data_IF_557123514950
#
_entry.id   IF_557123514950
#
_cell.length_a   1.000
_cell.length_b   1.000
_cell.length_c   1.000
_cell.angle_alpha   90.00
_cell.angle_beta   90.00
_cell.angle_gamma   90.00
#
_symmetry.space_group_name_H-M   'P 1'
#
loop_
_entity.id
_entity.type
_entity.pdbx_description
1 polymer ?
#
# COMPACT_ATOMS: atom_id res chain seq x y z
N UNK A 1 -59.05 8.28 40.17
CA UNK A 1 -58.95 7.39 39.38
C UNK A 1 -58.18 6.54 37.97
N UNK A 2 -57.78 5.69 38.39
CA UNK A 2 -57.63 4.04 38.62
C UNK A 2 -56.06 3.71 38.87
N UNK A 3 -55.92 3.06 39.85
CA UNK A 3 -54.88 2.16 39.87
C UNK A 3 -54.87 0.86 39.10
N UNK A 4 -53.96 0.14 38.97
CA UNK A 4 -53.72 -1.19 38.76
C UNK A 4 -52.16 -1.46 38.13
N UNK A 5 -51.65 -1.68 38.80
CA UNK A 5 -50.45 -3.32 39.51
C UNK A 5 -50.30 -3.79 38.47
N UNK A 6 -48.14 -4.09 39.04
CA UNK A 6 -47.65 -4.59 38.30
C UNK A 6 -47.70 -6.32 38.68
N UNK A 7 -47.21 -7.03 38.29
CA UNK A 7 -47.05 -8.44 38.19
C UNK A 7 -45.61 -9.00 38.04
N UNK A 8 -44.81 -9.40 39.00
CA UNK A 8 -43.88 -10.41 38.61
C UNK A 8 -43.88 -11.55 39.11
N UNK A 9 -42.95 -12.37 38.01
CA UNK A 9 -43.03 -13.69 37.98
C UNK A 9 -42.40 -14.25 39.66
N UNK A 10 -42.34 -15.32 40.40
CA UNK A 10 -42.14 -16.08 41.53
C UNK A 10 -40.47 -16.48 41.68
N UNK A 11 -40.41 -16.95 42.94
CA UNK A 11 -39.02 -17.07 42.84
C UNK A 11 -38.78 -18.55 42.70
N UNK A 12 -37.64 -19.28 42.05
CA UNK A 12 -37.21 -20.83 42.04
C UNK A 12 -36.28 -20.90 43.16
N UNK A 13 -36.79 -22.28 44.09
CA UNK A 13 -35.94 -22.31 44.92
C UNK A 13 -34.58 -22.93 44.60
N UNK A 14 -33.62 -22.85 45.32
CA UNK A 14 -32.88 -23.43 46.26
C UNK A 14 -32.25 -24.96 45.46
N UNK A 15 -31.12 -25.02 45.30
CA UNK A 15 -29.96 -25.40 44.92
C UNK A 15 -28.44 -25.07 44.75
N UNK A 16 -27.28 -25.01 45.43
CA UNK A 16 -27.15 -25.47 45.83
C UNK A 16 -25.47 -26.31 46.27
N UNK A 17 -24.48 -25.48 46.20
CA UNK A 17 -22.55 -25.65 46.23
C UNK A 17 -22.14 -27.02 45.88
N UNK A 18 -21.70 -27.00 45.07
CA UNK A 18 -20.55 -28.10 44.62
C UNK A 18 -19.68 -27.88 44.16
N UNK A 19 -18.54 -27.26 43.70
CA UNK A 19 -17.52 -27.41 42.70
C UNK A 19 -16.80 -28.96 43.09
N UNK A 20 -17.10 -29.88 42.51
CA UNK A 20 -16.32 -31.04 42.10
C UNK A 20 -15.74 -30.95 40.82
N UNK A 21 -14.00 -31.34 41.02
CA UNK A 21 -12.96 -31.16 40.12
C UNK A 21 -13.07 -32.11 39.63
N UNK A 22 -13.08 -32.11 38.47
CA UNK A 22 -12.66 -33.13 37.19
C UNK A 22 -11.58 -34.00 37.33
N UNK A 23 -11.33 -35.40 38.67
CA UNK A 23 -10.05 -36.01 38.02
C UNK A 23 -10.52 -36.52 36.56
N UNK A 24 -9.34 -36.62 36.03
CA UNK A 24 -8.96 -37.35 34.84
C UNK A 24 -8.05 -38.34 35.50
N UNK A 25 -8.95 -39.22 36.09
CA UNK A 25 -8.14 -40.74 36.24
C UNK A 25 -7.82 -41.61 35.38
N UNK A 26 -6.69 -41.32 34.29
CA UNK A 26 -5.99 -42.45 32.99
C UNK A 26 -5.69 -43.45 34.03
N UNK A 27 -6.25 -44.38 33.50
CA UNK A 27 -5.99 -46.07 34.27
C UNK A 27 -5.05 -46.41 33.60
N UNK A 28 -3.71 -46.73 34.68
CA UNK A 28 -2.46 -47.39 34.21
C UNK A 28 -2.55 -48.50 34.12
N UNK A 29 -2.91 -49.64 33.06
CA UNK A 29 -3.00 -51.17 33.05
C UNK A 29 -2.58 -51.53 31.85
N UNK A 30 -1.16 -51.96 31.74
CA UNK A 30 -0.27 -52.57 30.69
C UNK A 30 -0.62 -53.56 30.69
N UNK A 31 -1.26 -53.82 29.16
CA UNK A 31 -0.71 -55.66 28.44
C UNK A 31 -1.77 -55.50 27.10
N UNK A 32 -1.31 -54.79 26.10
CA UNK A 32 -1.33 -55.87 24.77
C UNK A 32 -0.09 -56.06 24.00
N UNK A 33 0.95 -56.78 23.84
CA UNK A 33 1.76 -57.53 22.62
C UNK A 33 0.57 -58.06 21.76
N UNK A 34 0.84 -56.54 20.79
CA UNK A 34 0.27 -57.24 19.21
C UNK A 34 1.41 -55.98 18.51
N UNK A 35 1.87 -56.94 17.41
CA UNK A 35 2.83 -56.64 16.17
C UNK A 35 2.47 -56.12 15.84
N UNK A 36 1.47 -54.57 15.46
CA UNK A 36 1.50 -53.93 14.37
C UNK A 36 2.85 -53.55 13.48
N UNK A 37 2.55 -53.64 12.59
CA UNK A 37 3.11 -53.61 11.22
C UNK A 37 3.20 -51.97 11.10
N UNK A 38 4.25 -51.39 11.10
CA UNK A 38 4.67 -50.24 11.03
C UNK A 38 4.18 -49.63 9.61
N UNK A 39 2.64 -49.09 9.46
CA UNK A 39 2.25 -48.89 8.35
C UNK A 39 3.09 -47.17 8.36
N UNK A 40 4.01 -47.14 7.52
CA UNK A 40 4.91 -46.00 6.85
C UNK A 40 3.55 -45.26 6.65
N UNK A 41 4.07 -43.91 7.42
CA UNK A 41 2.52 -42.63 6.85
C UNK A 41 2.68 -42.38 6.00
N UNK A 42 1.72 -42.17 5.10
CA UNK A 42 1.55 -41.94 3.49
C UNK A 42 1.96 -40.10 3.78
N UNK A 43 3.57 -40.51 3.00
CA UNK A 43 4.61 -39.06 2.48
C UNK A 43 2.99 -37.76 2.18
N UNK A 44 3.44 -36.69 2.78
CA UNK A 44 2.35 -35.89 2.76
C UNK A 44 2.29 -35.00 1.12
N UNK A 45 1.02 -35.46 0.48
CA UNK A 45 0.28 -34.70 -0.49
C UNK A 45 1.02 -33.66 -1.17
N UNK A 46 2.17 -33.83 -2.31
CA UNK A 46 2.80 -32.39 -2.74
C UNK A 46 1.85 -31.37 -2.81
N UNK A 47 1.65 -29.95 -2.09
CA UNK A 47 0.51 -28.92 -2.01
C UNK A 47 0.51 -28.75 -3.50
N UNK A 48 -0.56 -28.73 -3.97
CA UNK A 48 -1.17 -28.48 -5.79
C UNK A 48 -2.20 -27.22 -5.08
N UNK A 49 -2.10 -26.03 -5.90
CA UNK A 49 -2.80 -24.63 -5.88
C UNK A 49 -3.60 -24.82 -7.68
N UNK A 50 -4.05 -25.87 -7.89
CA UNK A 50 -4.54 -26.11 -8.99
C UNK A 50 -5.99 -25.44 -9.04
N UNK A 51 -6.66 -25.29 -8.03
CA UNK A 51 -7.92 -24.26 -7.80
C UNK A 51 -7.37 -23.15 -8.24
N UNK A 52 -6.19 -22.17 -8.45
CA UNK A 52 -6.09 -21.18 -9.18
C UNK A 52 -6.07 -20.89 -10.20
N UNK A 53 -5.56 -22.17 -10.82
CA UNK A 53 -5.59 -22.30 -12.43
C UNK A 53 -6.86 -21.91 -13.23
N UNK A 54 -7.88 -21.79 -12.18
CA UNK A 54 -9.04 -22.04 -12.85
C UNK A 54 -9.25 -20.79 -13.77
N UNK A 55 -9.78 -20.76 -15.23
CA UNK A 55 -9.87 -19.62 -15.73
C UNK A 55 -11.12 -18.95 -15.31
N UNK A 56 -12.38 -19.34 -14.48
CA UNK A 56 -13.35 -18.57 -14.10
C UNK A 56 -13.24 -17.66 -13.01
N UNK A 57 -11.85 -17.76 -12.49
CA UNK A 57 -11.27 -16.70 -11.36
C UNK A 57 -10.95 -15.28 -12.20
N UNK A 58 -10.38 -15.32 -13.35
CA UNK A 58 -9.69 -14.23 -14.24
C UNK A 58 -10.79 -13.91 -15.08
N UNK A 59 -11.15 -12.45 -14.13
CA UNK A 59 -12.05 -11.89 -15.38
C UNK A 59 -11.59 -11.03 -16.74
N UNK A 60 -12.46 -11.28 -18.08
CA UNK A 60 -11.46 -10.71 -19.12
C UNK A 60 -11.70 -8.96 -19.15
N UNK A 61 -10.36 -8.49 -19.11
CA UNK A 61 -10.13 -7.45 -19.46
C UNK A 61 -10.44 -7.23 -20.86
N UNK A 62 -11.12 -5.93 -21.44
CA UNK A 62 -10.82 -5.55 -23.02
C UNK A 62 -9.88 -5.38 -23.12
N UNK A 63 -9.55 -5.95 -24.41
CA UNK A 63 -7.87 -6.29 -25.01
C UNK A 63 -7.43 -5.16 -25.47
N UNK A 64 -8.22 -3.96 -26.09
CA UNK A 64 -8.62 -2.70 -26.48
C UNK A 64 -9.14 -2.06 -25.49
N UNK A 65 -8.31 -0.41 -25.45
CA UNK A 65 -9.02 0.76 -24.86
C UNK A 65 -10.66 0.80 -24.85
N UNK A 66 -11.04 0.58 -26.37
CA UNK A 66 -12.46 1.11 -26.91
C UNK A 66 -13.46 0.08 -25.55
N UNK A 67 -13.33 -0.60 -25.12
CA UNK A 67 -14.09 -1.08 -23.92
C UNK A 67 -13.68 -0.83 -22.67
N UNK A 68 -12.57 -0.14 -22.61
CA UNK A 68 -12.39 0.59 -21.08
C UNK A 68 -12.42 2.17 -20.42
N UNK A 69 -12.78 2.97 -19.43
CA UNK A 69 -12.95 3.40 -19.37
C UNK A 69 -11.90 4.64 -19.86
N UNK A 70 -11.16 4.37 -21.04
CA UNK A 70 -10.12 5.08 -21.13
C UNK A 70 -10.48 6.13 -22.46
N UNK A 71 -9.80 7.28 -22.63
CA UNK A 71 -9.79 8.34 -23.03
C UNK A 71 -9.50 7.88 -24.96
N UNK A 72 -10.40 8.33 -26.24
CA UNK A 72 -9.77 8.17 -27.22
C UNK A 72 -8.34 8.53 -28.24
N UNK A 73 -8.10 9.01 -27.36
CA UNK A 73 -6.02 9.32 -27.67
C UNK A 73 -5.74 8.08 -27.57
N UNK A 74 -5.52 7.86 -25.81
CA UNK A 74 -5.06 5.99 -25.86
C UNK A 74 -5.43 4.93 -26.88
N UNK A 75 -6.73 4.83 -27.37
CA UNK A 75 -7.37 3.93 -28.00
C UNK A 75 -6.84 3.36 -29.29
N UNK A 76 -6.71 4.88 -29.94
CA UNK A 76 -6.19 4.93 -31.51
C UNK A 76 -4.72 5.24 -31.49
N UNK A 77 -3.83 5.21 -30.21
CA UNK A 77 -2.49 5.58 -30.58
C UNK A 77 -1.57 4.36 -31.03
N UNK A 78 -0.66 4.47 -31.75
CA UNK A 78 0.07 3.37 -31.94
C UNK A 78 0.90 2.85 -30.92
N UNK A 79 0.84 3.51 -29.61
CA UNK A 79 1.80 2.87 -28.95
C UNK A 79 1.02 1.75 -28.36
N UNK A 80 -0.44 1.84 -28.06
CA UNK A 80 -0.81 0.66 -27.88
C UNK A 80 -0.08 -0.39 -27.95
N UNK A 81 0.17 -1.34 -26.96
CA UNK A 81 0.72 -2.94 -27.52
C UNK A 81 -0.22 -3.42 -28.30
N UNK A 82 -0.46 -3.83 -29.45
CA UNK A 82 -1.01 -4.33 -30.25
C UNK A 82 -1.37 -5.74 -29.90
N UNK A 83 -2.65 -5.92 -29.38
CA UNK A 83 -3.43 -6.90 -28.20
C UNK A 83 -3.15 -8.02 -28.85
N UNK A 84 -3.11 -8.72 -30.59
CA UNK A 84 -2.44 -9.99 -31.08
C UNK A 84 -0.79 -9.95 -31.06
N UNK A 85 -0.26 -9.01 -30.66
CA UNK A 85 1.22 -9.36 -30.89
C UNK A 85 1.72 -9.67 -29.10
N UNK A 86 1.17 -9.17 -29.08
CA UNK A 86 1.09 -9.51 -27.26
C UNK A 86 0.42 -10.66 -26.83
N UNK A 87 -0.78 -11.25 -27.96
CA UNK A 87 -1.30 -12.27 -27.91
C UNK A 87 -0.80 -13.68 -28.77
N UNK A 88 0.22 -13.53 -29.12
CA UNK A 88 1.04 -14.22 -30.21
C UNK A 88 2.06 -15.35 -29.29
N UNK A 89 2.04 -16.93 -30.10
CA UNK A 89 2.66 -17.92 -28.95
C UNK A 89 4.35 -17.39 -28.71
N UNK A 90 4.71 -16.19 -28.73
CA UNK A 90 6.06 -15.72 -27.20
C UNK A 90 5.23 -15.41 -26.12
N UNK A 91 4.31 -15.13 -25.93
CA UNK A 91 3.15 -15.20 -24.60
C UNK A 91 3.68 -15.38 -23.72
N UNK A 92 4.28 -16.47 -23.38
CA UNK A 92 4.16 -17.50 -22.34
C UNK A 92 5.57 -17.17 -21.53
N UNK A 93 6.49 -16.72 -22.11
CA UNK A 93 7.73 -16.27 -22.03
C UNK A 93 7.19 -15.11 -20.19
N UNK A 94 8.49 -15.26 -19.51
CA UNK A 94 9.07 -14.72 -18.43
C UNK A 94 8.98 -13.09 -18.37
N UNK A 95 9.93 -13.37 -19.87
CA UNK A 95 10.71 -12.01 -20.39
C UNK A 95 9.68 -10.95 -20.68
N UNK A 96 8.63 -11.37 -21.80
CA UNK A 96 7.19 -10.74 -22.11
C UNK A 96 6.75 -9.81 -21.23
N UNK A 97 5.93 -10.35 -19.88
CA UNK A 97 5.89 -10.08 -18.75
C UNK A 97 6.65 -8.61 -17.98
N UNK A 98 7.57 -8.78 -17.99
CA UNK A 98 8.82 -8.65 -17.51
C UNK A 98 8.74 -6.93 -18.54
N UNK A 99 8.67 -7.06 -19.71
CA UNK A 99 8.83 -6.42 -20.43
C UNK A 99 7.70 -5.11 -20.71
N UNK A 100 6.71 -5.63 -20.28
CA UNK A 100 5.52 -4.93 -19.86
C UNK A 100 5.15 -3.90 -19.20
N UNK A 101 5.94 -4.92 -17.92
CA UNK A 101 5.35 -4.26 -16.37
C UNK A 101 6.83 -3.30 -16.66
N UNK A 102 7.86 -3.38 -17.22
CA UNK A 102 9.01 -1.75 -17.29
C UNK A 102 8.14 -0.96 -17.91
N UNK A 103 7.40 -1.34 -19.43
CA UNK A 103 7.39 -0.11 -20.18
C UNK A 103 5.56 0.58 -19.66
N UNK A 104 5.20 -0.04 -18.19
CA UNK A 104 4.13 0.55 -17.59
C UNK A 104 2.35 0.00 -18.74
N UNK A 105 2.66 -1.01 -19.24
CA UNK A 105 1.50 -1.17 -19.60
C UNK A 105 0.64 -2.46 -19.10
N UNK A 106 0.25 -2.15 -17.83
CA UNK A 106 -0.46 -2.64 -17.02
C UNK A 106 -1.50 -3.58 -17.39
N UNK A 107 -2.58 -2.84 -18.40
CA UNK A 107 -3.54 -4.06 -18.85
C UNK A 107 -3.06 -5.28 -19.50
N UNK A 108 -1.94 -4.94 -20.38
CA UNK A 108 -1.57 -6.14 -20.97
C UNK A 108 -0.55 -7.00 -20.44
N UNK A 109 0.33 -6.20 -19.37
CA UNK A 109 0.48 -7.42 -18.50
C UNK A 109 -0.37 -8.05 -17.28
N UNK A 110 -1.88 -7.58 -16.91
CA UNK A 110 -2.61 -7.84 -16.47
C UNK A 110 -3.08 -9.22 -16.96
N UNK A 111 -3.47 -9.21 -18.58
CA UNK A 111 -3.58 -9.95 -19.25
C UNK A 111 -2.74 -11.26 -19.31
N UNK A 112 -1.88 -11.08 -19.62
CA UNK A 112 -0.74 -11.84 -19.82
C UNK A 112 -0.84 -13.12 -18.63
N UNK A 113 -0.33 -12.03 -17.33
CA UNK A 113 -0.29 -12.48 -16.57
C UNK A 113 -1.76 -13.84 -15.92
N UNK A 114 -2.86 -13.84 -16.22
CA UNK A 114 -3.71 -14.16 -16.24
C UNK A 114 -3.86 -15.57 -17.27
N UNK A 115 -3.59 -15.61 -18.13
CA UNK A 115 -3.20 -16.34 -19.32
C UNK A 115 -2.14 -17.33 -18.81
N UNK A 116 -0.72 -16.36 -18.57
CA UNK A 116 0.05 -17.37 -17.64
C UNK A 116 -0.50 -18.37 -16.48
N UNK A 117 -1.16 -17.82 -15.76
CA UNK A 117 -1.82 -18.84 -14.75
C UNK A 117 -2.93 -19.81 -15.20
N UNK A 118 -3.45 -19.31 -16.03
CA UNK A 118 -4.29 -20.32 -17.15
C UNK A 118 -3.89 -21.39 -17.76
N UNK A 119 -2.82 -20.99 -18.29
CA UNK A 119 -2.32 -22.34 -19.57
C UNK A 119 -1.29 -23.24 -18.81
N UNK A 120 -1.51 -23.39 -17.02
CA UNK A 120 -1.55 -24.87 -16.18
C UNK A 120 0.11 -24.41 -16.14
N UNK A 121 0.52 -23.49 -15.35
CA UNK A 121 1.69 -24.12 -15.12
C UNK A 121 1.52 -25.35 -13.90
N UNK A 122 3.06 -25.59 -13.59
CA UNK A 122 3.10 -26.97 -12.53
C UNK A 122 2.08 -26.93 -11.05
N UNK A 123 1.13 -27.45 -10.58
CA UNK A 123 0.54 -27.49 -10.16
C UNK A 123 1.10 -27.20 -8.47
N UNK A 124 2.39 -27.75 -8.51
CA UNK A 124 3.34 -27.65 -7.51
C UNK A 124 4.14 -26.75 -7.33
N UNK A 125 3.83 -25.36 -7.97
CA UNK A 125 5.32 -24.89 -8.28
C UNK A 125 4.50 -23.26 -8.09
N UNK A 126 4.27 -23.65 -6.73
CA UNK A 126 3.01 -22.15 -5.59
C UNK A 126 3.88 -20.71 -5.62
N UNK A 127 5.36 -20.96 -5.90
CA UNK A 127 6.27 -19.78 -6.04
C UNK A 127 5.95 -18.73 -7.21
N UNK A 128 5.86 -19.71 -8.72
CA UNK A 128 5.52 -19.45 -9.88
C UNK A 128 3.88 -18.67 -9.94
N UNK A 129 2.88 -19.39 -9.20
CA UNK A 129 1.49 -19.42 -9.45
C UNK A 129 1.28 -17.94 -8.50
N UNK A 130 1.65 -17.50 -7.14
CA UNK A 130 1.54 -16.90 -6.48
C UNK A 130 1.98 -15.67 -6.96
N UNK A 131 3.40 -15.56 -7.83
CA UNK A 131 4.25 -14.01 -8.42
C UNK A 131 3.10 -13.69 -9.26
N UNK A 132 2.48 -14.77 -10.40
CA UNK A 132 1.38 -14.11 -11.23
C UNK A 132 0.50 -13.65 -10.81
N UNK A 133 -0.29 -14.05 -9.89
CA UNK A 133 -1.12 -14.10 -9.17
C UNK A 133 -1.29 -12.69 -8.35
N UNK A 134 -0.31 -12.27 -7.16
CA UNK A 134 0.52 -10.81 -7.25
C UNK A 134 0.39 -10.11 -8.41
N UNK A 135 0.84 -10.42 -9.61
CA UNK A 135 1.24 -9.32 -10.43
C UNK A 135 0.23 -9.08 -10.91
N UNK A 136 -1.28 -10.02 -11.44
CA UNK A 136 -2.55 -9.71 -12.23
C UNK A 136 -3.47 -8.82 -11.20
N UNK A 137 -2.95 -8.90 -9.62
CA UNK A 137 -3.93 -8.35 -8.47
C UNK A 137 -3.22 -6.74 -8.61
N UNK A 138 -1.77 -6.71 -8.62
CA UNK A 138 -1.08 -5.52 -8.98
C UNK A 138 -1.77 -4.64 -9.58
N UNK A 139 -1.35 -5.03 -11.29
CA UNK A 139 -2.10 -4.63 -11.90
C UNK A 139 -3.74 -4.02 -12.43
N UNK A 140 -4.13 -4.95 -11.72
CA UNK A 140 -5.66 -4.37 -11.67
C UNK A 140 -5.89 -3.20 -10.31
N UNK A 141 -5.40 -3.09 -9.54
CA UNK A 141 -5.30 -1.74 -8.77
C UNK A 141 -4.59 -0.50 -9.27
N UNK A 142 -3.55 -0.95 -10.29
CA UNK A 142 -2.64 -0.08 -11.05
C UNK A 142 -3.22 0.99 -12.02
N UNK A 143 -4.37 -0.29 -12.43
CA UNK A 143 -5.82 0.46 -13.60
C UNK A 143 -6.95 0.82 -12.69
N UNK A 144 -6.96 0.87 -11.24
CA UNK A 144 -8.23 1.19 -10.68
C UNK A 144 -9.83 0.22 -11.11
N UNK A 145 -9.18 -0.66 -11.23
CA UNK A 145 -9.84 -1.70 -11.08
C UNK A 145 -9.98 -2.62 -9.87
N UNK A 146 -10.10 -2.21 -8.69
CA UNK A 146 -10.04 -2.52 -6.93
C UNK A 146 -11.39 -3.45 -7.31
N UNK A 147 -12.08 -2.99 -7.68
CA UNK A 147 -13.58 -4.04 -7.52
C UNK A 147 -13.20 -5.65 -7.77
N UNK A 148 -12.65 -5.50 -8.93
CA UNK A 148 -12.38 -6.94 -9.62
C UNK A 148 -11.38 -7.35 -9.14
N UNK A 149 -9.96 -6.71 -8.70
CA UNK A 149 -9.05 -7.15 -8.06
C UNK A 149 -9.60 -7.94 -6.38
N UNK A 150 -10.12 -6.89 -5.87
CA UNK A 150 -11.34 -7.58 -4.40
C UNK A 150 -11.62 -9.41 -4.82
N UNK A 151 -12.46 -9.10 -6.09
CA UNK A 151 -13.24 -10.07 -6.49
C UNK A 151 -12.61 -11.74 -6.87
N UNK A 152 -11.30 -11.23 -7.42
CA UNK A 152 -10.60 -12.35 -8.05
C UNK A 152 -9.66 -13.10 -6.70
N UNK A 153 -9.23 -11.74 -5.91
CA UNK A 153 -8.34 -12.01 -4.54
C UNK A 153 -9.51 -13.06 -4.03
N UNK A 154 -10.81 -13.12 -3.66
CA UNK A 154 -11.75 -13.97 -2.79
C UNK A 154 -10.72 -15.90 -3.49
N UNK A 155 -10.46 -16.35 -4.54
CA UNK A 155 -9.87 -17.37 -4.96
C UNK A 155 -9.00 -18.08 -3.93
N UNK A 156 -8.15 -17.00 -3.31
CA UNK A 156 -7.00 -17.39 -2.25
C UNK A 156 -7.62 -17.95 -1.01
N UNK A 157 -8.93 -17.16 -0.92
CA UNK A 157 -9.63 -17.94 0.69
C UNK A 157 -9.26 -17.31 2.18
N UNK A 158 -8.67 -17.76 2.91
CA UNK A 158 -8.32 -17.72 3.97
C UNK A 158 -6.59 -18.06 4.08
N UNK A 159 -5.63 -17.11 3.84
CA UNK A 159 -4.48 -17.17 4.03
C UNK A 159 -3.63 -17.49 5.06
N UNK A 160 -4.18 -17.59 6.18
CA UNK A 160 -4.09 -18.05 7.52
C UNK A 160 -4.38 -19.59 7.84
N UNK A 161 -4.73 -20.36 6.79
CA UNK A 161 -5.43 -21.72 7.01
C UNK A 161 -3.65 -22.41 7.00
N UNK A 162 -3.59 -23.38 8.24
CA UNK A 162 -2.22 -24.51 7.77
C UNK A 162 -2.29 -25.19 6.41
N UNK A 163 -2.88 -25.07 5.49
CA UNK A 163 -2.80 -25.26 4.06
C UNK A 163 -1.80 -24.54 3.46
N UNK A 164 -1.37 -22.64 3.57
CA UNK A 164 -0.42 -22.13 3.28
C UNK A 164 1.24 -21.97 3.66
N UNK A 165 1.32 -22.91 5.15
CA UNK A 165 2.17 -23.25 5.79
C UNK A 165 3.11 -24.59 5.22
N UNK A 166 4.48 -24.68 4.96
CA UNK A 166 5.37 -25.77 4.34
C UNK A 166 5.68 -26.71 5.95
N UNK A 167 6.31 -27.31 5.40
CA UNK A 167 6.76 -27.93 6.38
C UNK A 167 7.33 -27.31 7.36
N UNK A 168 7.37 -27.94 9.16
CA UNK A 168 8.25 -26.37 10.14
C UNK A 168 9.73 -27.19 9.66
N UNK A 169 10.84 -26.65 9.46
CA UNK A 169 12.15 -26.88 9.92
C UNK A 169 12.19 -26.47 10.81
N UNK A 170 12.79 -27.86 11.90
CA UNK A 170 13.49 -28.28 13.37
C UNK A 170 14.48 -27.44 13.32
N UNK A 171 15.14 -26.52 12.75
CA UNK A 171 16.54 -26.11 13.03
C UNK A 171 15.35 -24.52 12.82
N UNK A 172 14.63 -23.93 12.43
CA UNK A 172 14.25 -22.97 12.58
C UNK A 172 13.81 -21.97 13.70
N UNK A 173 14.75 -20.94 14.64
CA UNK A 173 14.40 -20.23 15.41
C UNK A 173 12.74 -19.81 16.27
N UNK A 174 12.06 -19.47 14.90
CA UNK A 174 10.82 -18.67 15.41
C UNK A 174 9.99 -19.92 15.51
N UNK A 175 10.71 -21.21 15.15
CA UNK A 175 9.59 -22.69 14.95
C UNK A 175 8.05 -22.41 14.67
N UNK A 176 8.29 -21.07 13.94
CA UNK A 176 6.86 -21.28 12.28
C UNK A 176 6.90 -21.59 11.50
N UNK A 177 6.41 -22.36 10.71
CA UNK A 177 6.04 -23.03 9.50
C UNK A 177 6.31 -21.69 8.48
N UNK A 178 7.77 -22.20 7.57
CA UNK A 178 7.61 -21.00 6.53
C UNK A 178 6.11 -20.93 5.36
N UNK A 179 5.86 -19.44 5.42
CA UNK A 179 4.28 -19.25 4.55
C UNK A 179 4.88 -19.41 2.99
N UNK A 180 3.63 -20.27 2.56
CA UNK A 180 4.00 -20.07 0.80
C UNK A 180 3.58 -19.33 0.10
N UNK A 181 3.09 -18.38 0.55
CA UNK A 181 2.34 -16.98 0.24
C UNK A 181 3.67 -16.61 0.07
N UNK A 182 3.95 -15.26 -0.37
CA UNK A 182 5.02 -14.19 -0.48
C UNK A 182 4.13 -13.06 0.83
N UNK A 183 4.97 -12.44 1.26
CA UNK A 183 4.76 -11.30 1.82
C UNK A 183 3.61 -10.36 1.63
N UNK A 184 4.50 -9.53 0.24
CA UNK A 184 3.62 -8.70 -0.21
C UNK A 184 2.07 -9.18 -0.83
N UNK A 185 1.95 -10.07 -1.07
CA UNK A 185 0.62 -10.96 -1.53
C UNK A 185 0.11 -11.33 -0.29
N UNK A 186 0.37 -11.22 1.24
CA UNK A 186 -0.63 -11.35 1.91
C UNK A 186 -0.83 -10.24 2.83
N UNK A 187 -0.15 -9.48 2.16
CA UNK A 187 -0.18 -7.72 2.65
C UNK A 187 -1.55 -7.41 2.12
N UNK A 188 -1.19 -7.86 0.66
CA UNK A 188 -2.55 -6.94 -0.41
C UNK A 188 -3.45 -7.91 -0.14
N UNK A 189 -3.44 -9.12 -0.11
CA UNK A 189 -4.82 -10.11 0.26
C UNK A 189 -5.62 -8.91 1.34
N UNK A 190 -5.28 -9.04 2.92
CA UNK A 190 -5.68 -8.40 3.66
C UNK A 190 -6.40 -7.10 2.84
N UNK A 191 -5.73 -6.14 2.41
CA UNK A 191 -7.09 -5.09 1.76
C UNK A 191 -7.94 -5.14 1.18
N UNK A 192 -7.19 -5.81 0.01
CA UNK A 192 -8.33 -6.62 -0.98
C UNK A 192 -9.50 -7.52 -0.05
N UNK A 193 -9.66 -7.95 0.51
CA UNK A 193 -10.36 -8.98 1.61
C UNK A 193 -11.36 -8.24 1.98
N UNK A 194 -10.65 -6.64 3.01
CA UNK A 194 -11.85 -5.87 3.28
C UNK A 194 -12.37 -4.99 2.53
N UNK A 195 -11.64 -4.53 1.46
CA UNK A 195 -12.48 -3.78 0.41
C UNK A 195 -13.40 -4.57 0.14
N UNK A 196 -13.22 -6.22 -0.32
CA UNK A 196 -14.13 -7.12 -1.35
C UNK A 196 -15.21 -7.60 -0.35
N UNK A 197 -15.38 -7.59 0.89
CA UNK A 197 -16.13 -7.75 2.22
C UNK A 197 -16.76 -6.32 2.49
N UNK A 198 -16.13 -4.98 2.26
CA UNK A 198 -16.85 -4.04 2.87
C UNK A 198 -16.28 -3.79 4.06
N UNK A 199 -15.80 -4.26 5.08
CA UNK A 199 -15.53 -5.00 6.37
C UNK A 199 -14.13 -4.00 6.79
N UNK A 200 -13.68 -3.18 6.62
CA UNK A 200 -12.24 -3.00 7.25
C UNK A 200 -11.76 -3.45 8.76
N UNK A 201 -12.84 -4.03 9.66
CA UNK A 201 -12.38 -4.26 11.10
C UNK A 201 -11.71 -5.60 10.79
N UNK A 202 -12.31 -6.23 9.79
CA UNK A 202 -11.54 -7.57 9.01
C UNK A 202 -9.85 -7.35 8.79
N UNK A 203 -9.25 -6.07 8.27
CA UNK A 203 -8.10 -5.62 7.93
C UNK A 203 -7.59 -5.52 9.51
N UNK A 204 -8.49 -4.68 10.20
CA UNK A 204 -7.07 -4.71 11.67
C UNK A 204 -7.04 -5.91 12.07
N UNK A 205 -8.05 -6.96 11.95
CA UNK A 205 -7.89 -8.23 12.64
C UNK A 205 -6.40 -9.04 11.97
N UNK A 206 -6.20 -9.37 10.83
CA UNK A 206 -5.74 -9.62 9.69
C UNK A 206 -4.48 -9.11 9.84
N UNK A 207 -4.07 -7.60 10.06
CA UNK A 207 -2.83 -6.79 10.28
C UNK A 207 -2.74 -7.34 11.83
N UNK A 208 -2.90 -7.39 12.61
CA UNK A 208 -2.50 -7.88 13.93
C UNK A 208 -1.66 -9.44 13.71
N UNK A 209 -2.83 -10.48 13.26
CA UNK A 209 -1.97 -11.32 13.01
C UNK A 209 -0.39 -11.66 12.35
N UNK A 210 -0.79 -10.85 11.26
CA UNK A 210 0.61 -10.52 10.13
C UNK A 210 1.47 -9.89 11.05
N UNK A 211 1.07 -9.00 12.37
CA UNK A 211 1.78 -8.72 13.22
C UNK A 211 2.53 -9.70 14.50
N UNK A 212 1.71 -10.48 14.80
CA UNK A 212 2.44 -11.38 15.36
C UNK A 212 3.49 -12.21 15.38
N UNK A 213 3.38 -12.85 13.93
CA UNK A 213 4.20 -13.95 12.98
C UNK A 213 5.48 -12.62 12.70
N UNK A 214 5.17 -11.32 12.91
CA UNK A 214 6.87 -10.66 12.79
C UNK A 214 7.05 -10.86 14.14
N UNK A 215 6.47 -10.26 15.02
CA UNK A 215 6.85 -10.42 16.21
C UNK A 215 7.61 -11.50 16.41
N UNK A 216 6.95 -12.68 16.40
CA UNK A 216 7.90 -14.11 16.46
C UNK A 216 9.10 -14.35 15.85
N UNK A 217 8.60 -14.13 14.34
CA UNK A 217 10.58 -13.57 13.50
C UNK A 217 11.71 -12.83 14.15
N UNK A 218 11.00 -11.55 14.86
CA UNK A 218 11.83 -10.70 15.55
C UNK A 218 12.59 -11.27 16.52
N UNK A 219 11.80 -11.81 17.61
CA UNK A 219 12.67 -12.36 18.95
C UNK A 219 13.41 -13.74 18.32
N UNK A 220 12.79 -14.37 17.33
CA UNK A 220 13.85 -15.55 16.51
C UNK A 220 15.08 -14.94 16.50
N UNK A 221 15.07 -14.12 15.45
CA UNK A 221 15.99 -13.45 14.99
C UNK A 221 17.00 -12.49 16.05
N UNK A 222 16.22 -12.30 16.78
CA UNK A 222 17.39 -11.69 18.12
C UNK A 222 18.16 -12.74 19.05
N UNK A 223 17.81 -14.04 19.18
CA UNK A 223 18.02 -15.42 19.92
C UNK A 223 19.10 -15.62 18.90
N UNK A 224 18.70 -15.82 17.71
CA UNK A 224 20.15 -15.72 17.01
C UNK A 224 21.65 -15.19 16.38
N UNK A 225 21.02 -13.90 16.49
CA UNK A 225 21.82 -12.46 16.42
C UNK A 225 21.87 -12.30 15.13
N UNK A 226 20.54 -12.92 14.19
CA UNK A 226 20.80 -12.38 12.88
C UNK A 226 20.17 -10.83 12.43
N UNK A 227 21.08 -10.01 12.39
CA UNK A 227 20.29 -8.67 12.06
C UNK A 227 19.63 -8.13 11.14
N UNK A 228 20.09 -8.58 10.14
CA UNK A 228 19.60 -8.37 8.98
C UNK A 228 18.33 -8.96 8.89
N UNK A 229 17.68 -10.31 8.66
CA UNK A 229 16.38 -10.88 9.20
C UNK A 229 15.17 -9.81 10.55
N UNK A 230 16.13 -9.53 11.43
CA UNK A 230 15.41 -8.77 12.45
C UNK A 230 15.18 -7.37 11.95
N UNK A 231 16.16 -6.71 11.07
CA UNK A 231 15.46 -5.11 10.40
C UNK A 231 14.57 -5.40 9.57
N UNK A 232 14.67 -6.53 8.48
CA UNK A 232 13.41 -6.81 8.07
C UNK A 232 12.11 -6.57 8.67
N UNK A 233 12.26 -7.98 9.55
CA UNK A 233 10.95 -8.17 10.58
C UNK A 233 10.47 -7.12 10.97
N UNK A 234 11.52 -5.87 11.62
CA UNK A 234 11.13 -4.92 12.05
C UNK A 234 10.09 -3.71 11.50
N UNK A 235 10.84 -3.37 10.08
CA UNK A 235 10.38 -2.35 8.76
C UNK A 235 8.96 -3.26 8.64
N UNK A 236 9.01 -4.78 8.29
CA UNK A 236 7.11 -5.30 8.30
C UNK A 236 6.38 -4.67 9.57
N UNK A 237 6.70 -4.74 10.35
CA UNK A 237 5.81 -4.95 11.61
C UNK A 237 5.74 -3.15 11.85
N UNK A 238 6.39 -2.08 11.19
CA UNK A 238 6.20 -0.69 11.12
C UNK A 238 5.11 -0.22 10.07
N UNK A 239 5.59 -1.35 8.60
CA UNK A 239 4.57 -0.70 7.74
C UNK A 239 3.20 -1.57 7.84
N UNK A 240 3.17 -2.46 8.59
CA UNK A 240 1.71 -2.68 9.28
C UNK A 240 0.74 -1.88 10.45
N UNK A 241 1.58 -1.21 11.17
CA UNK A 241 1.66 -0.29 11.77
C UNK A 241 0.63 1.26 11.56
N UNK A 242 1.16 1.66 10.51
CA UNK A 242 0.53 2.43 9.18
C UNK A 242 -0.48 1.94 8.61
N UNK A 243 -0.64 0.48 8.16
CA UNK A 243 -1.81 0.13 7.93
C UNK A 243 -2.95 -0.32 8.92
N UNK A 244 -2.69 -0.56 9.55
CA UNK A 244 -4.13 -0.74 11.11
C UNK A 244 -4.27 0.99 11.15
N UNK A 245 -3.20 2.05 11.37
CA UNK A 245 -3.84 3.12 11.42
C UNK A 245 -4.60 3.65 10.40
N UNK A 246 -4.24 3.44 9.25
CA UNK A 246 -5.44 3.59 8.41
C UNK A 246 -6.47 2.63 7.80
N UNK A 247 -6.24 1.31 8.55
CA UNK A 247 -7.81 1.11 8.75
C UNK A 247 -8.81 1.01 9.57
N UNK A 248 -8.01 1.79 10.82
CA UNK A 248 -9.05 2.43 11.53
C UNK A 248 -9.25 3.66 11.38
N UNK A 249 -8.88 4.50 10.80
CA UNK A 249 -9.55 5.73 10.09
C UNK A 249 -10.53 5.34 9.08
N UNK A 250 -10.53 4.71 8.25
CA UNK A 250 -11.63 3.66 7.30
C UNK A 250 -12.90 3.16 7.96
N UNK A 251 -12.72 3.30 9.43
CA UNK A 251 -13.58 2.69 10.08
C UNK A 251 -14.20 3.90 10.95
N UNK A 252 -13.72 5.06 10.69
CA UNK A 252 -14.06 5.92 11.59
C UNK A 252 -13.53 6.27 12.99
N UNK A 253 -13.02 5.67 13.08
CA UNK A 253 -12.37 5.53 14.54
C UNK A 253 -10.94 5.94 14.90
N UNK A 254 -11.26 7.51 14.70
CA UNK A 254 -10.20 8.71 14.75
C UNK A 254 -8.86 8.13 16.11
N UNK A 255 -10.15 8.01 17.37
CA UNK A 255 -9.23 8.00 18.42
C UNK A 255 -8.27 7.04 18.27
N UNK A 256 -8.90 5.92 18.06
CA UNK A 256 -8.40 4.68 18.25
C UNK A 256 -6.80 4.77 17.20
N UNK A 257 -7.34 5.54 15.99
CA UNK A 257 -6.04 5.82 14.69
C UNK A 257 -5.08 6.55 15.77
N UNK A 258 -5.29 7.90 16.15
CA UNK A 258 -4.32 8.25 16.85
C UNK A 258 -3.68 7.92 18.08
N UNK A 259 -4.57 7.30 19.26
CA UNK A 259 -4.05 6.13 19.89
C UNK A 259 -3.06 5.15 19.57
N UNK A 260 -2.99 4.37 18.41
CA UNK A 260 -2.27 3.62 17.89
C UNK A 260 -1.39 4.33 16.97
N UNK A 261 -1.08 5.43 16.12
CA UNK A 261 -0.55 6.37 16.01
C UNK A 261 1.10 6.79 17.03
N UNK A 262 0.56 7.13 18.20
CA UNK A 262 1.61 7.82 19.22
C UNK A 262 2.29 6.53 19.67
N UNK A 263 1.44 5.48 19.96
CA UNK A 263 2.59 4.21 20.07
C UNK A 263 3.06 3.47 19.28
N UNK A 264 2.61 4.03 17.93
CA UNK A 264 4.12 3.78 16.99
C UNK A 264 5.69 4.42 17.23
N UNK A 265 6.11 3.19 17.66
CA UNK A 265 7.90 3.63 17.79
C UNK A 265 8.61 4.35 16.27
N UNK A 266 8.52 5.43 16.29
CA UNK A 266 9.49 5.69 15.58
C UNK A 266 10.80 4.92 15.38
N UNK A 267 11.33 4.85 14.07
CA UNK A 267 13.00 4.25 14.31
C UNK A 267 14.04 5.29 14.84
N UNK A 268 13.50 5.93 14.69
CA UNK A 268 14.54 7.63 15.12
C UNK A 268 14.92 7.16 15.97
N UNK A 269 13.61 6.91 16.82
CA UNK A 269 13.45 7.59 19.16
C UNK A 269 14.42 6.44 19.54
N UNK A 270 14.09 5.16 18.71
CA UNK A 270 14.76 3.91 19.60
C UNK A 270 16.14 3.38 19.03
N UNK A 271 17.00 4.02 18.75
CA UNK A 271 18.42 4.16 18.59
C UNK A 271 19.52 5.29 18.18
N UNK A 272 19.46 6.16 19.24
CA UNK A 272 20.54 7.23 19.44
C UNK A 272 21.85 6.60 19.38
N UNK A 273 22.12 4.90 19.49
CA UNK A 273 23.59 4.85 19.38
C UNK A 273 23.98 4.19 18.04
N UNK A 274 22.76 3.93 16.71
CA UNK A 274 23.62 3.95 15.98
C UNK A 274 22.57 4.32 14.57
N UNK A 275 23.53 5.43 14.22
CA UNK A 275 23.16 5.67 12.88
C UNK A 275 22.90 5.02 11.85
N UNK A 276 21.99 5.42 11.28
CA UNK A 276 21.53 3.48 10.28
C UNK A 276 22.55 3.85 9.00
N UNK A 277 23.50 3.00 8.76
CA UNK A 277 24.87 3.05 8.40
C UNK A 277 24.34 2.52 6.71
N UNK A 278 23.35 2.94 5.87
CA UNK A 278 23.25 2.10 4.47
C UNK A 278 21.81 3.29 4.37
N UNK A 279 22.21 3.82 3.35
CA UNK A 279 21.28 5.35 3.05
C UNK A 279 19.70 4.82 2.72
N UNK A 280 19.41 3.11 2.15
CA UNK A 280 18.62 2.39 1.89
C UNK A 280 17.55 1.85 3.26
N UNK A 281 18.16 2.26 4.08
CA UNK A 281 17.47 1.89 5.62
C UNK A 281 17.17 3.57 6.34
N UNK A 282 17.86 4.22 5.95
CA UNK A 282 17.48 6.13 6.16
C UNK A 282 15.98 5.63 5.33
N UNK A 283 16.51 5.92 4.31
CA UNK A 283 14.93 5.85 3.06
C UNK A 283 13.54 5.58 3.60
N UNK A 284 13.87 4.02 4.15
CA UNK A 284 12.97 2.95 4.14
C UNK A 284 12.51 4.03 5.67
N UNK A 285 13.13 4.27 6.73
CA UNK A 285 12.76 4.89 7.99
C UNK A 285 11.81 6.08 7.81
N UNK A 286 12.42 7.01 6.72
CA UNK A 286 11.59 8.27 6.24
C UNK A 286 10.35 8.24 5.48
N UNK A 287 10.41 7.31 4.85
CA UNK A 287 8.90 6.51 4.15
C UNK A 287 7.94 6.28 5.28
N UNK A 288 8.35 5.57 6.66
CA UNK A 288 7.28 5.73 7.71
C UNK A 288 7.31 6.65 8.01
N UNK A 289 8.38 7.44 8.96
CA UNK A 289 7.63 8.89 9.00
C UNK A 289 6.97 10.05 8.21
N UNK A 290 7.33 9.96 7.15
CA UNK A 290 5.90 10.91 6.57
C UNK A 290 4.71 9.94 6.17
N UNK A 291 4.67 8.53 6.08
CA UNK A 291 3.30 8.09 6.23
C UNK A 291 2.48 8.43 7.73
N UNK A 292 3.59 8.02 8.83
CA UNK A 292 2.44 8.63 9.75
C UNK A 292 1.94 10.13 10.02
N UNK A 293 3.58 10.88 9.85
CA UNK A 293 2.83 12.50 9.27
C UNK A 293 1.17 12.83 8.32
N UNK A 294 1.33 11.93 7.08
CA UNK A 294 0.16 12.28 6.27
C UNK A 294 -0.90 11.78 7.10
N UNK A 295 -0.68 10.84 8.40
CA UNK A 295 -1.74 10.06 8.85
C UNK A 295 -2.59 11.01 10.36
N UNK A 296 -1.55 11.83 10.45
CA UNK A 296 -1.54 12.60 11.64
C UNK A 296 -2.12 13.72 11.32
N UNK A 297 -1.97 14.45 9.76
CA UNK A 297 -2.52 15.69 8.62
C UNK A 297 -4.19 15.49 8.66
N UNK A 298 -4.40 13.68 8.18
CA UNK A 298 -5.98 13.30 7.68
C UNK A 298 -6.65 13.02 9.68
N UNK A 299 -5.95 12.64 10.53
CA UNK A 299 -6.70 13.13 11.62
C UNK A 299 -7.14 14.50 12.17
N UNK A 300 -6.32 15.38 11.82
CA UNK A 300 -6.60 16.98 11.92
C UNK A 300 -5.64 17.20 12.65
N UNK A 301 -4.48 16.45 13.16
CA UNK A 301 -3.43 16.84 14.52
C UNK A 301 -2.00 17.51 13.44
N UNK A 302 -1.81 18.62 13.41
CA UNK A 302 -0.66 19.24 12.33
C UNK A 302 0.00 19.39 13.19
N UNK A 303 0.04 19.43 14.70
CA UNK A 303 1.26 19.74 15.74
C UNK A 303 2.11 18.13 15.90
N UNK A 304 1.20 17.31 15.58
CA UNK A 304 1.56 15.60 15.61
C UNK A 304 2.36 15.83 14.40
N UNK A 305 1.89 16.00 13.25
CA UNK A 305 2.50 15.92 12.13
C UNK A 305 3.93 16.56 11.94
N UNK A 306 3.69 17.81 12.69
CA UNK A 306 5.16 17.93 12.33
C UNK A 306 5.86 17.74 13.30
N UNK A 307 5.65 16.48 14.99
CA UNK A 307 6.85 16.27 15.62
C UNK A 307 7.20 14.65 14.68
N UNK A 308 6.15 13.97 14.21
CA UNK A 308 6.39 12.55 13.27
C UNK A 308 7.71 12.94 12.65
N UNK A 309 8.43 14.05 12.10
CA UNK A 309 9.11 14.44 11.02
C UNK A 309 10.86 14.45 11.95
N UNK A 310 10.32 14.67 12.76
CA UNK A 310 11.61 14.88 14.31
C UNK A 310 11.87 16.51 14.36
N UNK A 311 12.50 17.39 15.26
CA UNK A 311 12.26 18.55 15.41
C UNK A 311 13.55 19.49 14.20
N UNK A 312 14.21 18.39 13.35
CA UNK A 312 15.40 18.77 12.89
C UNK A 312 14.94 19.76 11.86
N UNK A 313 13.73 19.60 11.18
CA UNK A 313 12.94 19.69 9.96
C UNK A 313 12.36 21.27 9.52
N UNK A 314 12.16 22.07 10.62
CA UNK A 314 11.30 23.08 11.34
C UNK A 314 12.37 24.92 11.51
N UNK A 315 13.40 24.15 11.71
CA UNK A 315 14.04 25.24 12.49
C UNK A 315 15.54 26.09 11.07
N UNK A 316 15.23 25.75 9.81
CA UNK A 316 16.75 26.24 9.20
C UNK A 316 15.67 27.92 8.36
N UNK A 317 14.44 28.34 8.94
CA UNK A 317 13.75 29.56 8.31
C UNK A 317 13.82 30.72 9.38
N UNK A 318 13.86 30.41 10.06
CA UNK A 318 13.66 31.03 11.52
C UNK A 318 14.89 31.02 12.48
N UNK A 319 15.89 31.96 11.96
CA UNK A 319 17.48 32.26 12.34
C UNK A 319 17.99 33.84 12.59
N UNK A 320 17.26 34.06 13.08
CA UNK A 320 17.57 35.46 13.46
C UNK A 320 18.82 36.08 13.44
N UNK A 321 19.13 36.56 12.55
CA UNK A 321 20.54 37.59 12.65
C UNK A 321 20.55 39.16 11.63
N UNK A 322 20.07 40.11 13.23
CA UNK A 322 21.13 40.71 12.81
C UNK A 322 21.92 41.29 12.42
N UNK A 323 22.11 42.40 11.35
CA UNK A 323 23.49 42.74 10.61
C UNK A 323 24.24 41.96 9.49
N UNK A 324 23.84 43.10 8.10
CA UNK A 324 24.75 43.59 7.65
C UNK A 324 25.96 42.06 7.22
N UNK A 325 25.75 41.69 6.04
CA UNK A 325 27.03 41.08 5.09
C UNK A 325 26.15 40.88 3.44
N UNK A 326 26.81 41.66 2.69
CA UNK A 326 26.25 41.25 1.42
C UNK A 326 27.16 40.51 0.53
N UNK A 327 27.90 38.67 0.72
CA UNK A 327 28.23 38.24 0.00
C UNK A 327 28.56 36.88 0.60
N UNK A 328 27.61 36.01 0.33
CA UNK A 328 27.58 34.62 -0.10
C UNK A 328 26.18 34.18 -0.03
N UNK A 329 25.83 33.48 -0.92
CA UNK A 329 24.75 32.63 -1.53
C UNK A 329 25.31 31.41 -2.11
N UNK A 330 25.91 30.78 -0.89
CA UNK A 330 26.61 29.42 -1.22
C UNK A 330 25.17 28.15 -0.84
N UNK A 331 25.09 28.16 -2.22
CA UNK A 331 24.20 27.06 -2.93
C UNK A 331 24.87 25.58 -2.37
N UNK A 332 25.53 25.15 -1.92
CA UNK A 332 25.49 23.88 -1.61
C UNK A 332 24.39 23.15 -1.73
N UNK A 333 23.84 21.98 -2.81
CA UNK A 333 24.89 21.38 -3.12
C UNK A 333 24.44 19.61 -2.88
N UNK A 334 23.70 19.62 -1.86
CA UNK A 334 22.99 18.39 -1.59
C UNK A 334 21.33 18.61 -1.77
N UNK A 335 20.63 18.21 -2.37
CA UNK A 335 19.20 18.27 -2.04
C UNK A 335 18.92 17.52 -0.35
N UNK A 336 19.39 17.62 0.47
CA UNK A 336 18.95 17.01 1.67
C UNK A 336 17.65 16.76 1.73
N UNK A 337 17.62 15.48 2.41
CA UNK A 337 15.93 14.81 2.80
C UNK A 337 14.81 16.18 2.52
N UNK A 338 14.29 15.67 1.73
CA UNK A 338 13.37 16.84 1.60
C UNK A 338 11.61 16.74 2.37
N UNK A 339 11.60 15.65 2.95
CA UNK A 339 10.76 15.59 3.64
C UNK A 339 9.93 16.55 4.81
N UNK A 340 10.76 16.47 5.57
CA UNK A 340 10.63 17.06 6.56
C UNK A 340 10.01 18.48 6.13
N UNK A 341 10.70 19.26 5.12
CA UNK A 341 10.40 20.27 4.61
C UNK A 341 9.25 20.20 3.83
N UNK A 342 8.55 19.19 3.30
CA UNK A 342 7.26 19.12 2.53
C UNK A 342 5.90 18.75 3.69
N UNK A 343 6.00 18.10 4.77
CA UNK A 343 5.40 17.65 5.64
C UNK A 343 5.19 19.17 6.26
N UNK A 344 6.20 20.22 6.70
CA UNK A 344 6.31 21.53 7.09
C UNK A 344 5.30 22.16 5.80
N UNK A 345 5.22 22.17 4.80
CA UNK A 345 4.82 22.93 3.89
C UNK A 345 3.31 22.55 3.50
N UNK A 346 2.93 20.95 3.92
CA UNK A 346 1.46 20.25 3.86
C UNK A 346 1.15 21.23 5.58
N UNK A 347 1.93 21.06 6.67
CA UNK A 347 0.86 21.57 7.59
C UNK A 347 0.75 23.33 7.83
N UNK A 348 1.62 23.93 7.05
CA UNK A 348 1.23 25.16 7.37
C UNK A 348 -0.22 25.18 5.81
N UNK A 349 -0.29 24.92 4.76
CA UNK A 349 -1.26 24.10 4.33
C UNK A 349 -2.82 23.90 5.08
N UNK A 350 -2.12 23.01 5.92
CA UNK A 350 -3.36 23.06 6.22
C UNK A 350 -3.84 23.83 7.94
N UNK A 351 -2.95 24.73 7.90
CA UNK A 351 -3.04 25.71 8.86
C UNK A 351 -3.54 26.75 8.55
N UNK A 352 -3.80 26.75 7.13
CA UNK A 352 -4.40 27.93 6.46
C UNK A 352 -3.68 29.10 6.18
N UNK A 353 -2.16 29.01 6.52
CA UNK A 353 -1.40 29.63 6.29
C UNK A 353 -0.57 29.93 4.98
N UNK A 354 -1.74 29.91 3.89
CA UNK A 354 -0.98 29.53 2.40
C UNK A 354 -0.27 30.54 1.91
N UNK A 355 0.21 31.88 2.51
CA UNK A 355 1.52 32.25 2.18
C UNK A 355 2.55 32.12 2.51
N UNK A 356 2.82 31.48 3.84
CA UNK A 356 4.27 30.69 4.39
C UNK A 356 4.25 29.03 3.81
N UNK A 357 2.98 28.94 3.43
CA UNK A 357 3.18 27.58 2.52
C UNK A 357 3.62 27.57 1.08
N UNK A 358 3.41 28.94 0.42
CA UNK A 358 3.88 29.06 -0.88
C UNK A 358 5.25 29.44 -1.10
N UNK A 359 5.96 30.13 0.24
CA UNK A 359 7.25 30.86 0.22
C UNK A 359 7.96 29.12 0.57
N UNK A 360 7.42 28.34 1.16
CA UNK A 360 8.09 26.94 1.56
C UNK A 360 8.15 26.26 0.40
N UNK A 361 6.88 25.65 -0.45
CA UNK A 361 6.90 25.54 -1.78
C UNK A 361 7.66 25.59 -3.39
N UNK A 362 8.03 27.46 -2.94
CA UNK A 362 9.17 27.51 -4.07
C UNK A 362 10.43 27.20 -3.40
N UNK A 363 10.72 27.59 -2.05
CA UNK A 363 11.90 26.89 -2.20
C UNK A 363 12.17 25.67 -2.74
N UNK A 364 11.49 24.72 -1.89
CA UNK A 364 11.36 23.12 -2.32
C UNK A 364 11.57 23.07 -3.63
N UNK A 365 10.78 23.79 -4.77
CA UNK A 365 10.88 23.85 -6.09
C UNK A 365 11.99 24.04 -6.77
N UNK A 366 12.78 25.22 -6.12
CA UNK A 366 13.78 25.50 -6.55
C UNK A 366 15.34 24.13 -6.24
N UNK A 367 15.06 23.75 -4.95
CA UNK A 367 15.92 22.82 -5.02
C UNK A 367 15.46 21.20 -5.26
N UNK A 368 14.43 20.87 -5.86
CA UNK A 368 14.21 19.64 -6.57
C UNK A 368 13.31 20.09 -7.57
N UNK A 369 13.67 20.69 -8.98
CA UNK A 369 12.91 20.98 -9.71
C UNK A 369 11.73 19.99 -10.52
N UNK A 370 12.59 18.71 -10.22
CA UNK A 370 12.00 17.67 -11.33
C UNK A 370 11.23 16.42 -10.36
N UNK A 371 11.01 17.08 -9.24
CA UNK A 371 9.66 16.24 -8.21
C UNK A 371 8.40 16.91 -8.63
N UNK A 372 7.95 16.00 -9.44
CA UNK A 372 5.71 15.90 -9.60
C UNK A 372 5.71 16.29 -8.17
N UNK A 373 5.81 15.57 -7.18
CA UNK A 373 4.80 16.18 -5.79
C UNK A 373 4.68 17.19 -5.40
N UNK A 374 5.90 18.30 -5.29
CA UNK A 374 6.61 19.01 -4.58
C UNK A 374 5.68 20.34 -5.78
N UNK A 375 6.09 19.96 -7.41
CA UNK A 375 5.11 21.29 -7.96
C UNK A 375 4.28 20.89 -8.11
N UNK A 376 2.84 19.64 -8.10
CA UNK A 376 1.71 19.56 -8.17
C UNK A 376 1.38 20.39 -6.99
N UNK A 377 1.83 20.16 -5.88
CA UNK A 377 1.31 20.75 -4.62
C UNK A 377 1.78 22.22 -4.67
N UNK A 378 2.84 22.96 -5.01
CA UNK A 378 3.02 24.08 -5.57
C UNK A 378 2.04 24.67 -5.99
N UNK A 379 1.45 24.07 -7.24
CA UNK A 379 0.18 24.58 -7.76
C UNK A 379 -1.14 24.77 -7.22
N UNK A 380 -1.37 23.62 -6.89
CA UNK A 380 -2.62 24.03 -5.23
C UNK A 380 -2.26 25.17 -4.49
N UNK A 381 -1.66 25.22 -3.48
CA UNK A 381 -1.08 26.47 -3.19
C UNK A 381 -1.36 27.90 -3.81
N UNK A 382 -0.91 27.78 -5.11
CA UNK A 382 -0.55 28.95 -5.53
C UNK A 382 -2.61 29.31 -6.27
N UNK A 383 -3.27 28.19 -6.00
CA UNK A 383 -5.21 28.12 -6.27
C UNK A 383 -5.68 29.05 -5.04
N UNK A 384 -4.95 28.60 -3.86
CA UNK A 384 -5.49 29.03 -2.92
C UNK A 384 -4.93 30.33 -2.55
N UNK A 385 -3.50 30.90 -3.02
CA UNK A 385 -3.59 32.25 -2.84
C UNK A 385 -4.35 32.96 -3.97
N UNK A 386 -5.09 32.35 -5.22
CA UNK A 386 -5.70 33.04 -6.03
C UNK A 386 -4.88 33.34 -7.18
N UNK A 387 -3.47 33.18 -7.56
CA UNK A 387 -2.97 32.84 -8.69
C UNK A 387 -2.73 31.50 -9.24
N UNK A 388 -3.96 31.20 -9.89
CA UNK A 388 -4.36 30.30 -10.97
C UNK A 388 -3.70 30.28 -12.29
N UNK A 389 -3.38 31.38 -12.90
CA UNK A 389 -2.53 31.60 -13.71
C UNK A 389 -1.37 30.99 -13.75
N UNK A 390 -0.45 30.92 -12.80
CA UNK A 390 0.56 30.67 -12.35
C UNK A 390 0.40 28.58 -11.87
N UNK A 391 -0.47 28.83 -10.96
CA UNK A 391 -0.88 27.46 -11.11
C UNK A 391 -1.08 26.73 -11.97
N UNK A 392 -1.44 27.10 -12.82
CA UNK A 392 -1.97 26.51 -14.17
C UNK A 392 -0.64 26.13 -15.19
N UNK A 393 0.05 27.14 -15.04
CA UNK A 393 1.41 26.97 -15.86
C UNK A 393 2.30 26.01 -15.48
N UNK A 394 2.19 26.10 -13.87
CA UNK A 394 3.34 24.96 -13.15
C UNK A 394 2.82 23.60 -13.80
N UNK A 395 1.19 23.29 -13.93
CA UNK A 395 0.76 21.89 -13.80
C UNK A 395 1.19 21.69 -15.60
N UNK A 396 0.57 22.30 -16.14
CA UNK A 396 1.28 22.19 -18.11
C UNK A 396 2.61 22.09 -18.42
N UNK A 397 3.38 22.58 -17.58
CA UNK A 397 4.90 22.75 -17.83
C UNK A 397 5.33 21.28 -17.24
N UNK A 398 4.64 20.80 -15.42
CA UNK A 398 4.59 18.72 -15.25
C UNK A 398 4.23 18.09 -16.56
N UNK A 399 3.39 18.45 -17.09
CA UNK A 399 2.95 17.50 -18.02
C UNK A 399 3.91 17.75 -19.10
N UNK A 400 4.38 18.95 -19.83
CA UNK A 400 5.28 19.19 -20.73
C UNK A 400 6.55 18.04 -20.58
N UNK A 401 7.21 18.13 -18.96
CA UNK A 401 8.07 17.74 -18.59
C UNK A 401 7.65 16.09 -18.66
N UNK A 402 6.95 15.19 -19.04
CA UNK A 402 6.40 14.24 -19.34
C UNK A 402 5.98 13.63 -18.21
N UNK A 403 5.49 14.19 -16.77
CA UNK A 403 4.69 13.86 -15.74
C UNK A 403 3.25 13.79 -16.26
N UNK A 404 2.70 12.81 -15.08
CA UNK A 404 1.23 12.11 -16.02
C UNK A 404 0.60 11.55 -14.38
N UNK A 405 0.73 11.95 -13.55
CA UNK A 405 0.14 11.29 -12.34
C UNK A 405 -1.73 11.92 -12.45
N UNK A 406 -2.24 10.65 -11.52
CA UNK A 406 -3.80 10.67 -11.41
C UNK A 406 -4.25 12.32 -10.91
N UNK A 407 -3.18 12.50 -9.91
CA UNK A 407 -3.20 13.81 -9.51
C UNK A 407 -2.76 15.16 -10.03
N UNK A 408 -2.20 14.92 -10.77
CA UNK A 408 -1.32 16.12 -11.71
C UNK A 408 -2.78 16.37 -12.86
N UNK A 409 -2.61 15.39 -13.66
CA UNK A 409 -4.51 15.25 -14.36
C UNK A 409 -5.26 16.05 -14.27
N UNK A 410 -5.98 15.49 -12.86
CA UNK A 410 -6.99 16.20 -12.17
C UNK A 410 -6.98 16.87 -12.03
N UNK A 411 -5.58 17.77 -11.29
CA UNK A 411 -5.95 18.81 -10.70
C UNK A 411 -5.63 20.01 -11.85
N UNK A 412 -4.98 19.56 -12.85
CA UNK A 412 -4.55 20.71 -14.03
C UNK A 412 -6.23 20.33 -14.61
N UNK A 413 -6.91 19.80 -14.64
CA UNK A 413 -8.53 19.12 -15.48
C UNK A 413 -9.27 19.91 -14.61
N UNK A 414 -8.96 19.94 -13.14
CA UNK A 414 -9.74 21.41 -12.61
C UNK A 414 -9.44 22.43 -12.89
N UNK A 415 -7.89 22.91 -12.95
CA UNK A 415 -7.70 24.25 -13.28
C UNK A 415 -8.57 24.90 -14.82
N UNK A 416 -8.63 23.79 -15.60
CA UNK A 416 -9.05 24.53 -16.79
C UNK A 416 -10.69 24.45 -16.42
N UNK A 417 -11.51 23.71 -15.85
CA UNK A 417 -12.61 24.04 -15.47
C UNK A 417 -12.91 25.60 -14.51
N UNK A 418 -11.99 25.95 -13.83
CA UNK A 418 -11.72 27.27 -12.83
C UNK A 418 -11.40 28.00 -13.99
N UNK A 419 -10.76 28.16 -15.10
CA UNK A 419 -9.89 29.50 -16.01
C UNK A 419 -10.90 29.45 -17.25
N UNK A 420 -11.70 28.56 -18.01
CA UNK A 420 -12.19 28.24 -19.07
C UNK A 420 -13.73 28.08 -19.27
N UNK A 421 -14.43 28.41 -20.31
CA UNK A 421 -15.56 27.87 -20.86
C UNK A 421 -15.10 26.89 -21.59
N UNK A 422 -14.01 26.54 -22.15
CA UNK A 422 -13.53 25.57 -22.86
C UNK A 422 -12.89 24.60 -22.20
N UNK A 423 -12.92 24.54 -21.15
CA UNK A 423 -12.41 23.25 -20.51
C UNK A 423 -12.52 21.64 -20.95
N UNK A 424 -13.56 21.50 -21.67
CA UNK A 424 -13.52 20.29 -21.81
C UNK A 424 -12.71 19.97 -23.50
N UNK A 425 -12.42 20.88 -24.48
CA UNK A 425 -11.45 21.04 -25.46
C UNK A 425 -10.29 20.81 -24.95
N UNK A 426 -10.05 21.41 -24.08
CA UNK A 426 -8.28 21.67 -23.26
C UNK A 426 -8.09 19.99 -22.81
N UNK A 427 -9.64 19.45 -21.79
CA UNK A 427 -9.00 17.88 -21.36
C UNK A 427 -8.78 17.09 -22.11
N UNK A 428 -9.32 17.22 -23.45
CA UNK A 428 -9.38 16.03 -24.56
C UNK A 428 -8.09 16.23 -24.87
N UNK A 429 -7.22 17.67 -25.31
CA UNK A 429 -6.11 18.29 -26.11
C UNK A 429 -4.90 17.44 -24.79
N UNK A 430 -5.48 17.81 -23.41
CA UNK A 430 -4.40 17.08 -22.57
C UNK A 430 -4.49 15.78 -22.90
N UNK A 431 -4.99 14.97 -22.97
CA UNK A 431 -5.45 13.44 -23.17
C UNK A 431 -4.65 13.08 -24.11
N UNK A 432 -4.48 13.83 -25.30
CA UNK A 432 -4.09 13.33 -26.63
C UNK A 432 -2.42 14.07 -25.85
N UNK A 433 -2.23 14.80 -25.70
CA UNK A 433 -0.76 15.08 -25.15
C UNK A 433 -0.03 13.79 -24.38
N UNK A 434 -0.27 13.83 -23.50
CA UNK A 434 -0.14 12.04 -22.23
C UNK A 434 -0.49 11.19 -23.37
N UNK A 435 -1.12 10.69 -24.40
CA UNK A 435 -1.20 9.51 -25.07
C UNK A 435 0.41 9.51 -25.73
N UNK A 436 0.10 10.91 -26.69
CA UNK A 436 1.46 10.92 -27.51
C UNK A 436 3.69 10.97 -26.40
N UNK A 437 3.28 11.00 -25.18
CA UNK A 437 4.33 11.52 -24.50
C UNK A 437 4.66 9.55 -24.38
N UNK A 438 6.53 9.88 -24.48
CA UNK A 438 7.03 8.79 -24.02
C UNK A 438 7.44 8.85 -22.22
N UNK A 439 7.07 7.64 -21.65
CA UNK A 439 6.56 7.97 -20.50
C UNK A 439 7.80 7.16 -20.25
N UNK A 440 8.49 7.29 -18.69
CA UNK A 440 9.27 6.97 -18.45
C UNK A 440 9.26 5.63 -18.08
N UNK A 441 10.47 4.59 -17.69
CA UNK A 441 9.94 3.23 -16.88
C UNK A 441 9.27 3.26 -15.92
N UNK A 442 8.14 2.17 -16.02
CA UNK A 442 7.72 1.71 -14.67
C UNK A 442 6.77 2.58 -14.68
N UNK A 443 6.11 3.94 -15.01
CA UNK A 443 4.85 4.65 -15.31
C UNK A 443 4.45 4.09 -15.58
N UNK A 444 2.64 4.52 -15.90
CA UNK A 444 1.43 4.18 -16.14
C UNK A 444 1.07 4.40 -17.16
N UNK A 445 1.47 4.02 -18.93
CA UNK A 445 1.06 4.91 -19.95
C UNK A 445 -0.22 4.97 -20.05
N UNK A 446 -1.07 3.76 -20.27
CA UNK A 446 -2.47 4.12 -20.25
C UNK A 446 -3.15 4.84 -18.82
N UNK A 447 -4.28 5.56 -19.07
CA UNK A 447 -4.81 6.97 -18.31
C UNK A 447 -6.54 6.74 -18.74
N UNK A 448 -7.11 6.90 -17.50
CA UNK A 448 -8.31 6.47 -17.78
C UNK A 448 -9.64 7.90 -17.72
N UNK A 449 -10.67 8.20 -17.84
CA UNK A 449 -11.47 9.23 -18.24
C UNK A 449 -11.30 10.04 -16.94
N UNK A 450 -11.45 9.39 -15.60
CA UNK A 450 -11.20 9.99 -14.17
C UNK A 450 -10.23 11.03 -14.14
N UNK A 451 -9.03 10.45 -14.83
CA UNK A 451 -7.75 11.49 -14.75
C UNK A 451 -7.98 12.76 -15.17
N UNK A 452 -9.27 12.45 -16.20
CA UNK A 452 -9.07 14.15 -16.87
C UNK A 452 -10.63 14.72 -16.78
N UNK A 453 -10.95 14.09 -15.60
CA UNK A 453 -12.43 14.59 -15.56
C UNK A 453 -13.27 14.38 -16.89
N UNK A 454 -13.21 13.61 -17.90
CA UNK A 454 -13.85 13.71 -18.86
C UNK A 454 -15.51 12.35 -18.93
#
# INVERSE_FOLDING_TARGET
MSQSSQQSPPPSRGGGGGAAAAGLGLSIDAAVSGKTQAQRAPSPRPKDFIYLLRPEIYHPLPATAAGANVPQSFRISDRQPNPDEAVGAAELSATALSDLLASGHFRAAAIVAARQLVAQPDPTDYARIFSLFYTRLACLLLLDMTSLAAQEAKALEDLNSPFYRGEADPNDPSGLPPHLAPWALRVLHVRLQALGFGDPRRAVMSYYELAREARVRIAAALATHDNSVRELWKARLSELGIQVAGALIEMDDMAGAAAHLANLSTPSSASSSSSPTTTTATLATRRIDMAKALLWLQLGDVDAARAAMGRDGASQAAGDDTADSPFETGKSGDAGDLAPRVVAALCDMADGEYRTALAAWRALRDDAPDDEMIGVNLAVCLLYVGQMQEGRAVLEGLVDAGYSSHTLLFNLSTMYELCTDRAKAMKLNLAQRVADQTHADGQAWEKTNADFKL
#
